data_IF_071663336506
#
_entry.id   IF_071663336506
#
_cell.length_a   1.000
_cell.length_b   1.000
_cell.length_c   1.000
_cell.angle_alpha   90.00
_cell.angle_beta   90.00
_cell.angle_gamma   90.00
#
_symmetry.space_group_name_H-M   'P 1'
#
loop_
_entity.id
_entity.type
_entity.pdbx_description
1 polymer ?
#
# COMPACT_ATOMS: atom_id res chain seq x y z
N UNK A 1 23.79 -3.97 -10.75
CA UNK A 1 23.03 -2.48 -11.34
C UNK A 1 22.68 -1.16 -10.31
N UNK A 2 23.22 -0.44 -10.77
CA UNK A 2 23.12 0.83 -10.34
C UNK A 2 21.66 1.28 -9.87
N UNK A 3 21.19 0.90 -9.22
CA UNK A 3 19.20 1.79 -9.27
C UNK A 3 19.36 3.36 -9.59
N UNK A 4 19.00 3.72 -10.15
CA UNK A 4 19.41 5.07 -10.44
C UNK A 4 18.23 5.69 -9.59
N UNK A 5 18.84 6.12 -8.40
CA UNK A 5 18.24 6.46 -7.29
C UNK A 5 17.93 8.16 -7.49
N UNK A 6 16.92 8.93 -7.27
CA UNK A 6 16.71 10.48 -7.39
C UNK A 6 16.86 10.94 -6.31
N UNK A 7 17.25 11.74 -6.47
CA UNK A 7 17.03 12.59 -4.97
C UNK A 7 16.11 13.53 -4.62
N UNK A 8 15.20 13.71 -3.50
CA UNK A 8 13.81 13.91 -3.31
C UNK A 8 14.34 14.57 -2.20
N UNK A 9 13.25 15.71 -1.85
CA UNK A 9 12.87 16.43 -0.30
C UNK A 9 11.64 16.47 -0.03
N UNK A 10 10.96 16.79 1.17
CA UNK A 10 9.77 16.41 1.73
C UNK A 10 9.37 18.18 1.83
N UNK A 11 8.28 18.25 1.18
CA UNK A 11 7.73 19.46 1.08
C UNK A 11 6.77 20.17 1.82
N UNK A 12 6.05 18.92 2.09
CA UNK A 12 5.05 19.00 2.86
C UNK A 12 4.55 17.96 4.17
N UNK A 13 4.29 17.93 5.17
CA UNK A 13 3.48 16.52 6.11
C UNK A 13 2.16 16.95 6.76
N UNK A 14 1.28 15.86 6.72
CA UNK A 14 0.21 16.18 7.19
C UNK A 14 -0.34 14.66 7.96
N UNK A 15 -0.91 14.28 8.55
CA UNK A 15 -1.82 13.16 9.38
C UNK A 15 -3.24 12.77 8.52
N UNK A 16 -3.02 11.51 7.94
CA UNK A 16 -3.81 10.69 7.48
C UNK A 16 -4.62 9.96 8.29
N UNK A 17 -4.19 9.40 9.56
CA UNK A 17 -4.98 8.73 10.79
C UNK A 17 -3.64 8.86 11.70
N UNK A 18 -4.66 8.13 12.61
CA UNK A 18 -3.95 8.30 14.07
C UNK A 18 -2.95 7.15 14.05
N UNK A 19 -1.43 7.49 14.03
CA UNK A 19 -0.03 6.72 13.72
C UNK A 19 0.18 6.19 12.10
N UNK A 20 -0.37 7.25 11.21
CA UNK A 20 -0.05 7.20 9.61
C UNK A 20 0.13 8.74 9.31
N UNK A 21 0.65 9.28 8.24
CA UNK A 21 1.14 10.50 7.86
C UNK A 21 0.96 9.98 6.24
N UNK A 22 1.08 11.32 5.66
CA UNK A 22 1.34 11.49 4.49
C UNK A 22 2.35 12.09 4.22
N UNK A 23 3.34 12.42 3.17
CA UNK A 23 4.35 12.87 3.04
C UNK A 23 4.47 13.39 1.47
N UNK A 24 4.28 14.73 1.24
CA UNK A 24 4.42 15.59 0.00
C UNK A 24 6.18 15.23 -0.47
N UNK A 25 6.11 15.02 -1.29
CA UNK A 25 7.68 14.85 -2.47
C UNK A 25 8.03 15.28 -3.29
N UNK A 26 8.98 16.18 -3.97
CA UNK A 26 9.19 16.90 -4.76
C UNK A 26 11.29 16.71 -5.36
N UNK A 27 11.06 15.88 -6.73
CA UNK A 27 12.45 15.69 -7.04
C UNK A 27 13.07 16.66 -7.26
N UNK A 28 14.02 16.76 -6.67
CA UNK A 28 15.51 17.89 -7.05
C UNK A 28 15.98 17.81 -7.99
N UNK A 29 15.70 18.96 -8.47
CA UNK A 29 16.60 19.42 -9.92
C UNK A 29 15.42 19.34 -10.90
N UNK A 30 14.11 18.93 -10.47
CA UNK A 30 13.10 18.83 -11.21
C UNK A 30 13.47 17.60 -12.38
N UNK A 31 13.66 16.66 -11.91
CA UNK A 31 14.16 15.17 -12.51
C UNK A 31 12.54 14.49 -12.43
N UNK A 32 12.48 14.11 -13.26
CA UNK A 32 11.19 13.32 -13.99
C UNK A 32 11.37 12.07 -13.09
N UNK A 33 10.26 11.94 -12.58
CA UNK A 33 9.53 10.69 -12.02
C UNK A 33 9.15 9.47 -13.10
N UNK A 34 9.69 8.35 -13.15
CA UNK A 34 8.45 7.65 -14.22
C UNK A 34 7.16 7.62 -13.89
N UNK A 35 6.60 7.69 -14.72
CA UNK A 35 4.71 7.47 -14.65
C UNK A 35 4.19 6.36 -13.91
N UNK A 36 3.19 6.86 -13.08
CA UNK A 36 2.95 5.58 -11.77
C UNK A 36 1.57 5.69 -11.87
N UNK A 37 1.03 4.67 -11.39
CA UNK A 37 -0.47 4.44 -10.97
C UNK A 37 -0.74 4.91 -9.63
N UNK A 38 -1.90 5.43 -8.87
CA UNK A 38 -2.22 5.48 -7.47
C UNK A 38 -1.95 4.05 -6.84
N UNK A 39 -1.43 4.04 -5.92
CA UNK A 39 -1.12 2.75 -5.73
C UNK A 39 0.10 2.00 -5.89
N UNK A 40 1.01 2.26 -6.76
CA UNK A 40 2.35 1.93 -7.06
C UNK A 40 3.33 1.96 -5.66
N UNK A 41 4.54 1.44 -5.62
CA UNK A 41 5.28 1.26 -4.50
C UNK A 41 6.53 2.39 -5.26
N UNK A 42 7.30 2.46 -4.11
CA UNK A 42 8.41 3.12 -4.46
C UNK A 42 9.32 3.05 -2.99
N UNK A 43 10.50 2.66 -3.71
CA UNK A 43 11.72 2.45 -2.53
C UNK A 43 12.35 3.82 -1.81
N UNK A 44 12.67 4.19 -0.93
CA UNK A 44 13.11 5.02 -0.31
C UNK A 44 14.62 4.75 0.66
N UNK A 45 15.54 5.63 0.83
CA UNK A 45 16.62 5.48 1.25
C UNK A 45 17.32 7.11 1.70
N UNK A 46 18.19 7.18 2.76
CA UNK A 46 18.70 8.18 3.16
C UNK A 46 20.02 7.80 1.99
N UNK A 47 20.58 6.66 2.21
CA UNK A 47 21.78 5.90 1.85
C UNK A 47 21.56 6.11 -0.31
N UNK A 48 22.29 7.20 -0.49
CA UNK A 48 22.63 7.36 -1.92
C UNK A 48 22.98 6.01 -2.52
N UNK A 49 23.91 4.71 -1.91
CA UNK A 49 23.98 3.60 -2.33
C UNK A 49 23.19 2.92 -2.08
N UNK A 50 22.20 3.21 -1.16
CA UNK A 50 21.09 1.78 -1.55
C UNK A 50 20.92 0.86 -0.70
N UNK A 51 21.68 1.34 0.25
CA UNK A 51 22.02 -0.33 1.59
C UNK A 51 20.77 -0.27 2.82
N UNK A 52 20.17 0.85 2.94
CA UNK A 52 18.69 0.52 3.45
C UNK A 52 17.90 1.24 2.54
N UNK A 53 16.99 0.22 2.27
CA UNK A 53 15.54 0.31 1.34
C UNK A 53 14.63 0.08 2.10
N UNK A 54 13.51 1.09 2.08
CA UNK A 54 12.11 0.65 2.89
C UNK A 54 10.90 0.97 1.39
N UNK A 55 10.20 0.09 1.20
CA UNK A 55 9.07 0.39 0.30
C UNK A 55 7.87 1.17 1.16
N UNK A 56 7.26 2.22 0.48
CA UNK A 56 6.30 2.91 0.59
C UNK A 56 5.38 3.06 -0.33
N UNK A 57 4.23 3.28 -0.33
CA UNK A 57 2.70 3.39 -1.38
C UNK A 57 2.64 4.70 -1.49
N UNK A 58 2.67 5.04 -2.78
CA UNK A 58 2.63 6.34 -3.69
C UNK A 58 1.19 6.56 -4.24
N UNK A 59 0.95 7.94 -4.29
CA UNK A 59 -0.08 8.06 -4.87
C UNK A 59 -0.05 9.22 -5.63
N UNK A 60 -0.74 10.59 -6.59
CA UNK A 60 -0.74 11.51 -7.32
C UNK A 60 -1.15 12.35 -5.90
N UNK A 61 -0.58 13.65 -6.13
CA UNK A 61 -1.36 14.71 -5.62
C UNK A 61 -2.18 15.39 -6.86
N UNK A 62 -3.36 15.45 -6.08
CA UNK A 62 -4.45 16.14 -7.57
C UNK A 62 -4.69 17.40 -8.07
N UNK A 63 -4.03 18.21 -7.25
CA UNK A 63 -3.74 19.99 -7.06
C UNK A 63 -2.39 19.92 -7.78
N UNK A 64 -0.93 18.69 -7.91
CA UNK A 64 -0.22 19.25 -8.29
C UNK A 64 0.61 18.22 -9.35
N UNK A 65 0.95 18.58 -10.64
CA UNK A 65 1.64 17.33 -11.16
C UNK A 65 3.07 16.69 -11.31
N UNK A 66 4.05 18.00 -10.68
CA UNK A 66 5.15 17.74 -10.36
C UNK A 66 5.48 17.44 -9.01
N UNK A 67 4.39 17.02 -7.72
CA UNK A 67 4.64 16.42 -6.78
C UNK A 67 3.80 15.18 -6.45
N UNK A 68 4.24 14.32 -5.73
CA UNK A 68 3.66 13.02 -4.85
C UNK A 68 3.85 12.80 -3.71
N UNK A 69 2.70 11.79 -3.28
CA UNK A 69 2.36 11.99 -2.10
C UNK A 69 3.11 10.32 -1.39
N UNK A 70 3.71 10.08 -0.21
CA UNK A 70 4.44 8.86 0.21
C UNK A 70 3.98 8.40 1.68
N UNK A 71 3.14 7.09 1.14
CA UNK A 71 2.32 7.16 3.36
C UNK A 71 3.45 6.56 3.70
N UNK A 72 3.50 7.18 5.25
CA UNK A 72 4.71 6.75 6.27
C UNK A 72 3.55 6.02 7.61
N UNK A 73 3.88 5.36 7.89
CA UNK A 73 3.38 5.16 9.40
C UNK A 73 4.37 5.45 10.35
N UNK A 74 4.36 6.27 11.33
CA UNK A 74 5.18 6.78 12.80
C UNK A 74 4.80 5.81 13.67
N UNK A 75 5.70 4.56 14.47
CA UNK A 75 5.39 4.48 15.25
C UNK A 75 5.75 5.05 16.56
N UNK A 76 5.12 5.84 17.90
CA UNK A 76 5.92 5.71 18.90
C UNK A 76 7.00 4.96 19.39
N UNK A 77 8.04 5.34 19.58
CA UNK A 77 9.11 4.64 19.82
C UNK A 77 8.88 4.27 21.39
N UNK A 78 8.20 3.24 21.92
CA UNK A 78 8.44 2.33 23.26
C UNK A 78 9.56 1.84 22.95
N UNK A 79 10.67 2.00 23.41
CA UNK A 79 12.11 2.65 23.56
C UNK A 79 13.38 2.68 23.20
N UNK A 80 13.82 3.79 22.90
CA UNK A 80 14.63 4.21 23.05
C UNK A 80 15.81 3.62 21.78
N UNK A 81 15.67 2.76 20.87
CA UNK A 81 16.00 2.30 19.73
C UNK A 81 15.81 3.66 18.67
N UNK A 82 16.91 4.05 18.60
CA UNK A 82 17.12 5.01 17.27
C UNK A 82 17.29 3.76 16.00
N UNK A 83 16.33 2.94 15.67
CA UNK A 83 16.32 2.42 14.55
C UNK A 83 17.15 3.51 13.17
N UNK A 84 18.04 3.06 12.59
CA UNK A 84 19.11 3.49 11.31
C UNK A 84 18.18 3.98 10.24
N UNK A 85 16.86 3.53 10.35
CA UNK A 85 16.19 4.45 8.96
C UNK A 85 14.89 5.39 9.35
N UNK A 86 15.59 5.99 10.57
CA UNK A 86 14.45 7.08 11.07
C UNK A 86 14.52 8.24 10.40
N UNK A 87 13.65 8.16 9.45
CA UNK A 87 13.42 9.79 8.50
C UNK A 87 12.82 10.26 9.52
N UNK A 88 12.99 11.47 9.98
CA UNK A 88 12.02 12.59 10.61
C UNK A 88 10.89 12.92 9.79
N UNK A 89 10.98 12.94 8.37
CA UNK A 89 10.04 13.28 7.37
C UNK A 89 9.55 15.06 7.70
N UNK A 90 10.23 15.64 8.41
CA UNK A 90 10.07 17.32 8.45
C UNK A 90 10.32 17.76 7.16
N UNK A 91 9.62 19.02 6.85
CA UNK A 91 9.96 19.53 5.65
C UNK A 91 11.31 20.15 5.37
N UNK A 92 11.85 19.99 4.25
CA UNK A 92 13.22 20.14 4.12
C UNK A 92 14.39 18.69 4.16
N UNK A 93 13.78 18.01 4.81
CA UNK A 93 14.57 16.58 4.76
C UNK A 93 14.61 15.80 3.45
N UNK A 94 15.85 15.49 3.55
CA UNK A 94 16.09 14.84 1.77
C UNK A 94 16.85 13.34 1.99
N UNK A 95 16.40 12.85 0.63
CA UNK A 95 16.23 11.60 0.90
C UNK A 95 16.67 10.73 -0.69
N UNK A 96 16.71 9.34 -1.46
CA UNK A 96 16.76 9.09 -2.30
C UNK A 96 15.40 8.16 -2.79
N UNK A 97 15.29 8.81 -3.94
CA UNK A 97 13.40 7.35 -4.47
C UNK A 97 14.02 6.52 -5.67
N UNK A 98 13.88 5.34 -5.66
CA UNK A 98 13.92 4.54 -6.97
C UNK A 98 12.74 4.59 -7.35
N UNK A 99 12.81 4.03 -8.55
CA UNK A 99 11.49 3.92 -10.06
C UNK A 99 10.21 3.48 -9.49
N UNK A 100 9.51 4.84 -9.04
CA UNK A 100 7.98 3.58 -9.11
C UNK A 100 7.51 2.26 -9.16
N UNK A 101 7.27 1.37 -8.79
CA UNK A 101 6.59 -0.10 -9.77
C UNK A 101 5.35 0.17 -8.87
N UNK A 102 4.71 -0.04 -10.47
CA UNK A 102 2.93 -0.52 -10.66
C UNK A 102 2.84 -2.20 -10.45
N UNK A 103 1.73 -1.95 -9.55
CA UNK A 103 1.07 -3.34 -9.45
C UNK A 103 0.72 -4.14 -10.60
N UNK A 104 1.29 -4.72 -11.00
CA UNK A 104 0.59 -5.80 -12.78
C UNK A 104 -0.91 -6.94 -11.89
N UNK A 105 -2.01 -6.15 -12.32
CA UNK A 105 -2.92 -6.99 -12.28
C UNK A 105 -3.43 -7.74 -13.86
N UNK A 106 -3.92 -9.06 -13.68
CA UNK A 106 -4.92 -9.62 -14.51
C UNK A 106 -6.02 -9.00 -15.07
N UNK A 107 -6.30 -7.99 -15.68
CA UNK A 107 -7.63 -7.71 -15.50
C UNK A 107 -8.36 -8.67 -16.90
N UNK A 108 -8.64 -9.61 -16.57
CA UNK A 108 -9.55 -10.57 -17.28
C UNK A 108 -11.23 -10.30 -17.31
N UNK A 109 -11.62 -10.86 -18.01
CA UNK A 109 -13.01 -10.64 -17.81
C UNK A 109 -14.25 -11.48 -17.30
N UNK A 110 -13.77 -12.18 -16.86
CA UNK A 110 -14.20 -13.71 -16.14
C UNK A 110 -13.95 -13.47 -14.42
N UNK A 111 -12.75 -12.82 -13.87
CA UNK A 111 -12.39 -12.80 -13.27
C UNK A 111 -13.04 -12.17 -11.72
N UNK A 112 -12.98 -12.72 -10.34
CA UNK A 112 -13.44 -12.05 -8.98
C UNK A 112 -12.82 -11.15 -8.91
N UNK A 113 -12.19 -10.17 -8.53
CA UNK A 113 -11.24 -9.53 -7.57
C UNK A 113 -11.64 -9.43 -6.14
N UNK A 114 -10.51 -9.63 -5.41
CA UNK A 114 -10.84 -9.82 -3.52
C UNK A 114 -9.46 -9.23 -3.47
N UNK A 115 -9.96 -7.96 -2.59
CA UNK A 115 -8.79 -7.42 -2.07
C UNK A 115 -8.94 -7.19 -0.70
N UNK A 116 -7.30 -7.43 -0.13
CA UNK A 116 -7.70 -7.10 1.07
C UNK A 116 -6.59 -5.83 1.93
N UNK A 117 -7.06 -5.55 2.62
CA UNK A 117 -6.10 -4.14 2.91
C UNK A 117 -6.12 -4.28 4.90
N UNK A 118 -4.61 -3.96 5.19
CA UNK A 118 -4.63 -3.57 6.47
C UNK A 118 -3.74 -2.24 6.89
N UNK A 119 -3.97 -1.49 7.23
CA UNK A 119 -3.24 -0.16 7.61
C UNK A 119 -2.67 0.66 6.46
N UNK A 120 -1.47 0.95 6.19
CA UNK A 120 -0.73 1.61 4.81
C UNK A 120 -1.22 1.05 3.86
N UNK A 121 -1.36 -0.70 3.86
CA UNK A 121 -1.66 -1.42 3.02
C UNK A 121 -3.10 -1.21 1.77
N UNK A 122 -4.03 -0.06 2.52
CA UNK A 122 -5.25 0.58 2.12
C UNK A 122 -4.63 1.67 1.21
N UNK A 123 -3.65 2.09 0.93
CA UNK A 123 -3.57 2.93 0.09
C UNK A 123 -3.39 2.46 -1.68
N UNK A 124 -2.04 1.51 -1.56
CA UNK A 124 -1.78 0.60 -2.34
C UNK A 124 -3.54 0.04 -3.16
N UNK A 125 -4.07 -0.76 -2.14
CA UNK A 125 -5.38 -1.37 -2.52
C UNK A 125 -6.63 -0.17 -3.21
N UNK A 126 -6.19 1.15 -2.71
CA UNK A 126 -7.23 2.30 -3.08
C UNK A 126 -7.23 2.34 -4.83
N UNK A 127 -5.78 2.14 -4.46
CA UNK A 127 -5.70 2.62 -6.41
C UNK A 127 -5.62 1.58 -7.44
N UNK A 128 -5.47 -0.06 -6.86
CA UNK A 128 -6.10 -0.95 -7.75
C UNK A 128 -7.30 -0.95 -8.12
N UNK A 129 -8.29 -0.67 -6.77
CA UNK A 129 -9.59 -0.41 -6.83
C UNK A 129 -10.17 0.47 -7.86
N UNK A 130 -9.37 1.75 -7.87
CA UNK A 130 -9.83 2.94 -8.94
C UNK A 130 -9.49 2.39 -10.11
N UNK A 131 -8.71 1.69 -10.54
CA UNK A 131 -8.24 1.18 -11.81
C UNK A 131 -9.41 0.11 -12.04
N UNK A 132 -9.54 -1.16 -11.22
CA UNK A 132 -10.47 -1.85 -11.47
C UNK A 132 -12.16 -1.17 -12.17
N UNK A 133 -12.74 -0.37 -11.41
CA UNK A 133 -13.55 0.35 -11.33
C UNK A 133 -13.27 1.96 -12.55
N UNK A 134 -12.53 2.04 -13.22
CA UNK A 134 -12.37 2.66 -14.38
C UNK A 134 -12.14 1.48 -15.59
N UNK A 135 -11.74 0.22 -15.16
CA UNK A 135 -11.87 -0.80 -16.21
C UNK A 135 -13.51 -1.46 -16.28
N UNK A 136 -14.25 -1.22 -15.91
CA UNK A 136 -15.50 -1.80 -15.11
C UNK A 136 -15.57 -3.68 -14.82
N UNK A 137 -14.40 -3.29 -13.81
CA UNK A 137 -14.03 -4.72 -13.24
C UNK A 137 -14.80 -4.76 -11.69
N UNK A 138 -15.79 -4.98 -11.42
CA UNK A 138 -16.47 -5.94 -10.18
C UNK A 138 -15.34 -6.32 -9.04
N UNK A 139 -15.35 -5.53 -8.06
CA UNK A 139 -14.30 -5.95 -6.73
C UNK A 139 -15.06 -5.96 -5.68
N UNK A 140 -14.12 -6.74 -4.71
CA UNK A 140 -14.77 -6.46 -3.36
C UNK A 140 -13.36 -6.01 -2.56
N UNK A 141 -13.40 -5.50 -1.47
CA UNK A 141 -12.59 -4.88 -0.73
C UNK A 141 -12.89 -4.71 1.22
N UNK A 142 -11.76 -5.37 1.60
CA UNK A 142 -11.74 -5.75 2.83
C UNK A 142 -10.96 -4.86 3.46
N UNK A 143 -11.28 -4.30 4.01
CA UNK A 143 -10.18 -3.17 4.84
C UNK A 143 -10.13 -3.51 6.65
N UNK A 144 -9.28 -3.98 7.03
CA UNK A 144 -8.96 -4.15 8.07
C UNK A 144 -8.32 -2.93 9.16
N UNK A 145 -9.18 -2.21 10.43
CA UNK A 145 -7.99 -1.16 10.85
C UNK A 145 -8.55 -1.64 12.63
N UNK A 146 -7.95 -1.46 13.62
CA UNK A 146 -7.62 -1.65 14.48
C UNK A 146 -8.44 -0.65 15.55
N UNK A 147 -8.85 0.97 15.21
CA UNK A 147 -9.66 1.63 15.61
C UNK A 147 -10.14 2.76 14.56
N UNK A 148 -11.41 3.77 14.67
CA UNK A 148 -11.83 4.00 13.90
C UNK A 148 -10.62 5.02 13.41
N UNK A 149 -10.24 5.82 14.62
CA UNK A 149 -8.94 7.03 14.69
C UNK A 149 -7.35 6.10 13.39
N UNK A 150 -7.50 5.12 13.66
CA UNK A 150 -6.43 4.72 12.24
C UNK A 150 -6.59 4.25 11.10
N UNK A 151 -8.22 4.69 10.77
CA UNK A 151 -8.26 3.81 9.75
C UNK A 151 -8.12 4.86 8.61
N UNK A 152 -7.71 4.78 7.25
CA UNK A 152 -7.07 5.62 6.56
C UNK A 152 -7.92 5.51 5.48
N UNK A 153 -8.22 6.47 4.62
CA UNK A 153 -8.52 6.52 3.06
C UNK A 153 -10.06 6.04 3.31
N UNK A 154 -10.87 6.88 4.31
CA UNK A 154 -12.39 6.41 4.38
C UNK A 154 -13.15 6.97 3.49
N UNK A 155 -13.00 8.55 3.14
CA UNK A 155 -13.87 8.66 1.61
C UNK A 155 -13.55 8.16 0.18
N UNK A 156 -12.13 7.91 0.80
CA UNK A 156 -12.03 7.26 -0.96
C UNK A 156 -12.30 5.80 -0.48
N UNK A 157 -12.49 5.16 0.13
CA UNK A 157 -13.08 3.77 0.23
C UNK A 157 -14.41 3.31 -0.21
N UNK A 158 -15.45 5.22 0.63
CA UNK A 158 -16.85 4.94 0.69
C UNK A 158 -17.04 5.56 -0.58
N UNK A 159 -16.13 5.99 -1.49
CA UNK A 159 -16.05 6.62 -2.80
C UNK A 159 -16.44 5.61 -3.68
N UNK A 160 -15.40 4.43 -4.02
CA UNK A 160 -15.52 3.48 -4.29
C UNK A 160 -16.40 2.28 -3.73
N UNK A 161 -17.52 2.52 -3.17
CA UNK A 161 -18.84 1.68 -2.96
C UNK A 161 -19.57 1.86 -4.05
N UNK A 162 -19.79 2.77 -4.92
CA UNK A 162 -20.36 3.16 -6.34
C UNK A 162 -19.93 2.33 -7.60
N UNK A 163 -18.93 1.57 -7.00
CA UNK A 163 -18.40 0.62 -8.40
C UNK A 163 -18.19 -0.78 -7.99
N UNK A 164 -17.54 -1.06 -6.68
CA UNK A 164 -17.53 -2.43 -5.93
C UNK A 164 -18.22 -2.68 -4.42
N UNK A 165 -18.13 -3.37 -4.07
CA UNK A 165 -18.55 -3.97 -2.39
C UNK A 165 -17.05 -3.77 -1.51
N UNK A 166 -17.56 -2.32 -0.52
CA UNK A 166 -16.31 -2.11 0.55
C UNK A 166 -16.86 -2.49 1.86
N UNK A 167 -15.88 -3.31 2.21
CA UNK A 167 -16.32 -3.74 3.86
C UNK A 167 -15.08 -2.77 4.92
N UNK A 168 -15.37 -2.14 5.59
CA UNK A 168 -14.36 -1.78 6.47
C UNK A 168 -14.67 -2.29 8.12
N UNK A 169 -13.62 -3.01 8.52
CA UNK A 169 -13.91 -3.99 9.83
C UNK A 169 -12.74 -3.37 10.46
N UNK A 170 -13.67 -3.01 11.86
CA UNK A 170 -12.89 -2.15 13.22
C UNK A 170 -12.72 -3.10 13.99
N UNK A 171 -11.87 -2.94 15.23
CA UNK A 171 -11.22 -3.36 16.55
C UNK A 171 -11.91 -5.19 16.33
N UNK A 172 -11.44 -5.95 14.98
CA UNK A 172 -12.02 -7.54 15.08
C UNK A 172 -10.78 -8.38 15.71
N UNK A 173 -11.01 -9.14 16.67
CA UNK A 173 -10.31 -10.05 16.94
C UNK A 173 -9.10 -10.67 15.97
N UNK A 174 -8.34 -11.46 15.99
CA UNK A 174 -7.93 -12.43 15.06
C UNK A 174 -8.19 -13.75 14.66
N UNK A 175 -9.27 -14.27 15.64
CA UNK A 175 -10.23 -14.99 15.43
C UNK A 175 -11.37 -14.71 14.22
N UNK A 176 -11.96 -13.10 14.48
CA UNK A 176 -12.75 -12.87 14.05
C UNK A 176 -12.35 -11.99 12.41
N UNK A 177 -11.04 -11.90 12.25
CA UNK A 177 -10.01 -11.62 10.96
C UNK A 177 -10.09 -13.12 10.01
N UNK A 178 -9.47 -13.96 10.71
CA UNK A 178 -9.17 -15.02 10.59
C UNK A 178 -10.85 -15.32 9.69
N UNK A 179 -11.76 -15.59 10.69
CA UNK A 179 -13.28 -15.73 9.76
C UNK A 179 -13.33 -14.75 8.43
N UNK A 180 -13.59 -13.61 8.65
CA UNK A 180 -14.17 -12.51 7.80
C UNK A 180 -13.30 -13.15 6.57
N UNK A 181 -11.81 -13.02 7.02
CA UNK A 181 -11.23 -13.32 5.48
C UNK A 181 -11.71 -14.88 5.01
N UNK A 182 -11.99 -15.73 5.79
CA UNK A 182 -11.88 -17.00 5.18
C UNK A 182 -13.42 -17.45 4.31
N UNK A 183 -14.19 -16.21 5.05
CA UNK A 183 -15.58 -16.18 4.33
C UNK A 183 -15.87 -15.29 2.94
N UNK A 184 -15.06 -14.85 3.21
CA UNK A 184 -14.60 -13.64 1.78
C UNK A 184 -13.86 -14.39 0.71
N UNK A 185 -13.37 -15.54 0.92
CA UNK A 185 -12.41 -16.53 0.26
C UNK A 185 -13.22 -17.44 -0.38
N UNK A 186 -14.01 -18.07 0.37
CA UNK A 186 -14.83 -19.09 0.20
C UNK A 186 -16.38 -19.07 0.63
N UNK A 187 -17.06 -19.85 -1.01
CA UNK A 187 -16.25 -20.29 -1.85
C UNK A 187 -16.40 -19.20 -2.79
N UNK A 188 -15.06 -19.13 -3.63
CA UNK A 188 -14.66 -18.47 -4.64
C UNK A 188 -14.76 -19.55 -5.93
N UNK A 189 -14.13 -18.69 -7.26
CA UNK A 189 -13.95 -19.57 -8.72
C UNK A 189 -12.43 -19.27 -8.59
N UNK A 190 -11.64 -20.33 -9.25
CA UNK A 190 -10.47 -20.58 -8.78
C UNK A 190 -9.89 -19.42 -9.82
N UNK A 191 -9.89 -18.73 -10.65
CA UNK A 191 -9.66 -18.16 -11.44
C UNK A 191 -9.84 -16.42 -10.93
N UNK A 192 -10.17 -16.03 -9.57
CA UNK A 192 -10.45 -15.19 -8.94
C UNK A 192 -9.21 -14.46 -8.32
N UNK A 193 -8.85 -13.58 -8.52
CA UNK A 193 -7.80 -12.32 -8.18
C UNK A 193 -7.54 -12.34 -6.71
N UNK A 194 -6.97 -12.52 -6.09
CA UNK A 194 -7.07 -11.97 -4.48
C UNK A 194 -5.16 -11.25 -4.43
N UNK A 195 -5.72 -10.19 -3.80
CA UNK A 195 -5.35 -8.65 -3.79
C UNK A 195 -4.59 -8.44 -2.49
N UNK A 196 -3.38 -8.50 -2.05
CA UNK A 196 -3.41 -8.33 -0.66
C UNK A 196 -2.30 -7.16 -0.44
N UNK A 197 -2.74 -6.15 0.87
CA UNK A 197 -1.61 -5.44 1.05
C UNK A 197 -1.88 -5.14 3.12
N UNK A 198 -0.76 -5.09 3.57
CA UNK A 198 -0.86 -5.18 5.14
C UNK A 198 0.31 -5.97 6.20
N UNK A 199 -0.27 -6.12 7.03
CA UNK A 199 1.19 -6.94 7.54
C UNK A 199 1.33 -8.09 7.49
N UNK A 200 2.89 -8.82 7.18
CA UNK A 200 3.39 -9.69 7.01
C UNK A 200 2.07 -10.97 7.52
N UNK A 201 2.22 -11.04 9.21
CA UNK A 201 1.54 -12.16 9.56
C UNK A 201 -0.06 -11.86 8.94
N UNK A 202 -0.77 -11.01 8.54
CA UNK A 202 -2.00 -10.81 7.96
C UNK A 202 -2.26 -11.47 6.62
N UNK A 203 -1.44 -11.23 5.71
CA UNK A 203 -1.20 -11.65 4.26
C UNK A 203 -0.67 -12.95 4.45
N UNK A 204 -0.28 -13.15 5.04
CA UNK A 204 0.63 -14.97 5.07
C UNK A 204 -1.10 -15.93 5.36
N UNK A 205 -1.75 -15.24 6.08
CA UNK A 205 -2.95 -15.70 6.93
C UNK A 205 -3.94 -15.96 5.82
N UNK A 206 -4.06 -14.71 5.07
CA UNK A 206 -5.11 -14.92 4.20
C UNK A 206 -4.54 -15.94 3.02
N UNK A 207 -3.12 -15.58 2.35
CA UNK A 207 -2.70 -16.53 1.34
C UNK A 207 -2.99 -17.72 1.99
N UNK A 208 -2.94 -18.57 2.68
CA UNK A 208 -2.90 -19.79 3.45
C UNK A 208 -4.54 -19.79 3.26
N UNK A 209 -5.04 -19.47 3.04
CA UNK A 209 -6.81 -19.42 3.04
C UNK A 209 -7.05 -19.24 1.78
N UNK A 210 -6.60 -18.21 0.74
CA UNK A 210 -6.77 -18.43 -0.28
C UNK A 210 -6.14 -19.41 -1.02
N UNK A 211 -5.54 -20.07 -0.96
CA UNK A 211 -4.93 -21.10 -1.70
C UNK A 211 -5.63 -22.63 -1.89
N UNK A 212 -6.61 -22.65 -0.83
CA UNK A 212 -7.62 -23.48 -0.98
C UNK A 212 -8.90 -23.71 -2.05
N UNK A 213 -8.61 -22.23 -2.79
CA UNK A 213 -9.75 -21.50 -3.74
C UNK A 213 -9.45 -21.50 -5.21
N UNK A 214 -7.98 -20.89 -5.07
CA UNK A 214 -7.22 -19.88 -6.18
C UNK A 214 -6.21 -20.52 -6.28
N UNK A 215 -5.79 -20.85 -7.65
CA UNK A 215 -4.47 -20.82 -7.94
C UNK A 215 -3.56 -19.81 -7.50
N UNK A 216 -1.99 -20.34 -7.15
CA UNK A 216 -0.90 -19.58 -6.18
C UNK A 216 -0.59 -17.96 -7.67
N UNK A 217 -0.96 -18.50 -8.60
CA UNK A 217 -0.42 -17.39 -9.61
C UNK A 217 -1.47 -16.05 -9.92
N UNK A 218 -2.69 -16.18 -8.95
CA UNK A 218 -3.67 -15.60 -8.69
C UNK A 218 -3.90 -14.77 -7.39
N UNK A 219 -2.69 -14.91 -6.57
CA UNK A 219 -2.38 -13.86 -5.24
C UNK A 219 -1.49 -13.43 -5.38
N UNK A 220 -1.69 -12.36 -5.33
CA UNK A 220 -0.82 -11.15 -5.93
C UNK A 220 -0.49 -10.64 -4.11
N UNK A 221 0.65 -9.93 -3.89
CA UNK A 221 1.40 -9.66 -2.65
C UNK A 221 2.10 -8.26 -2.74
N UNK A 222 1.73 -7.12 -2.15
CA UNK A 222 1.76 -5.89 -2.21
C UNK A 222 2.78 -5.61 -0.43
N UNK A 223 3.75 -6.14 -1.01
CA UNK A 223 4.68 -5.63 0.41
C UNK A 223 5.61 -4.44 0.87
N UNK A 224 4.73 -3.80 1.74
CA UNK A 224 5.21 -2.35 2.17
C UNK A 224 6.51 -2.42 3.14
N UNK A 225 7.52 -1.47 3.43
CA UNK A 225 8.20 -1.07 4.33
C UNK A 225 9.86 -2.14 3.96
N UNK A 226 10.45 -2.57 5.38
CA UNK A 226 11.81 -2.85 4.79
C UNK A 226 12.28 -4.31 3.80
N UNK A 227 12.95 -3.82 2.96
CA UNK A 227 13.17 -4.88 2.02
C UNK A 227 14.42 -5.80 2.87
N UNK A 228 14.55 -6.50 3.33
CA UNK A 228 16.39 -7.39 3.66
C UNK A 228 17.16 -7.50 2.69
N UNK A 229 18.25 -6.42 3.15
CA UNK A 229 19.04 -6.27 1.66
C UNK A 229 19.98 -8.23 1.52
N UNK A 230 19.39 -8.29 0.18
CA UNK A 230 20.02 -9.52 -0.50
C UNK A 230 21.43 -9.53 -0.44
N UNK A 231 21.82 -10.37 0.36
CA UNK A 231 23.09 -10.70 0.34
C UNK A 231 23.53 -11.80 -1.09
#
# INVERSE_FOLDING_TARGET
>A
MHSNMIAAVVTRRWQLAQGYHAVEVETKHRSEVPAFDDGAIVDLTRDHEGRAVRSHPLWHLPSREDAFVVGIRQEANAKGARDVSDFSWNRGDEFYIGAPRNTEIVMDCKSRYILFSAGLGVTAIAGIAKRLAAAGKLFEIHNFARTLERTIFREELDSLSAYGRVHTRIGLTEEEIKLATSLAVSPTHANSQIILSGPPSFMKQIERQAREWVYPSNIHKIILGERGVRR
#
